data_IF_682563249404
#
_entry.id   IF_682563249404
#
_cell.length_a   1.000
_cell.length_b   1.000
_cell.length_c   1.000
_cell.angle_alpha   90.00
_cell.angle_beta   90.00
_cell.angle_gamma   90.00
#
_symmetry.space_group_name_H-M   'P 1'
#
loop_
_entity.id
_entity.type
_entity.pdbx_description
1 polymer ?
#
# COMPACT_ATOMS: atom_id res chain seq x y z
N UNK A 1 -49.40 3.21 43.60
CA UNK A 1 -47.58 4.43 44.14
C UNK A 1 -46.78 3.51 43.86
N UNK A 2 -45.52 3.56 42.73
CA UNK A 2 -44.26 4.20 43.35
C UNK A 2 -43.87 3.28 44.03
N UNK A 3 -42.25 2.99 43.95
CA UNK A 3 -41.35 3.26 42.53
C UNK A 3 -40.72 2.73 42.68
N UNK A 4 -39.51 2.38 41.44
CA UNK A 4 -37.74 2.30 41.66
C UNK A 4 -36.89 0.99 41.70
N UNK A 5 -36.92 0.37 40.48
CA UNK A 5 -35.88 -0.31 39.99
C UNK A 5 -34.53 0.58 40.32
N UNK A 6 -33.11 0.55 41.38
CA UNK A 6 -32.30 0.67 40.56
C UNK A 6 -30.97 -0.89 40.55
N UNK A 7 -30.98 -1.18 39.60
CA UNK A 7 -29.89 -1.71 39.19
C UNK A 7 -29.28 -1.38 38.01
N UNK A 8 -29.24 -0.08 38.45
CA UNK A 8 -28.03 1.03 37.76
C UNK A 8 -27.06 0.95 38.86
N UNK A 9 -25.78 1.83 38.10
CA UNK A 9 -24.42 1.17 38.89
C UNK A 9 -24.24 -0.25 39.26
N UNK A 10 -23.30 -0.38 38.47
CA UNK A 10 -21.79 -0.43 38.56
C UNK A 10 -21.43 -1.39 37.03
N UNK A 11 -21.57 -0.36 35.53
CA UNK A 11 -20.54 -0.77 34.78
C UNK A 11 -19.77 0.79 34.08
N UNK A 12 -18.69 1.00 35.05
CA UNK A 12 -17.98 2.12 34.76
C UNK A 12 -17.54 1.90 33.40
N UNK A 13 -17.72 2.16 32.28
CA UNK A 13 -16.73 2.36 31.18
C UNK A 13 -16.07 3.02 31.32
N UNK A 14 -14.91 2.55 31.56
CA UNK A 14 -13.79 3.15 31.89
C UNK A 14 -13.70 3.97 30.06
N UNK A 15 -14.02 5.56 29.87
CA UNK A 15 -13.43 5.56 29.08
C UNK A 15 -12.51 6.55 28.77
N UNK A 16 -11.64 5.79 28.02
CA UNK A 16 -10.01 6.46 27.96
C UNK A 16 -10.38 7.58 26.73
N UNK A 17 -10.11 8.57 26.48
CA UNK A 17 -10.47 9.44 25.68
C UNK A 17 -8.81 9.31 25.26
N UNK A 18 -8.02 8.61 24.25
CA UNK A 18 -7.27 8.21 23.37
C UNK A 18 -7.08 9.72 22.40
N UNK A 19 -7.02 10.89 22.46
CA UNK A 19 -6.86 12.02 21.78
C UNK A 19 -6.17 11.77 20.57
N UNK A 20 -6.41 10.34 20.02
CA UNK A 20 -5.19 10.24 18.48
C UNK A 20 -5.00 11.89 17.63
N UNK A 21 -4.06 11.98 17.33
CA UNK A 21 -3.85 13.28 16.59
C UNK A 21 -4.51 13.44 15.25
N UNK A 22 -4.99 14.98 14.89
CA UNK A 22 -6.50 14.66 13.75
C UNK A 22 -5.84 13.77 12.81
N UNK A 23 -6.53 12.22 12.58
CA UNK A 23 -6.71 12.06 11.78
C UNK A 23 -7.08 11.96 10.04
N UNK A 24 -6.38 12.17 9.47
CA UNK A 24 -6.91 12.41 8.26
C UNK A 24 -8.27 11.81 7.62
N UNK A 25 -8.75 12.64 7.32
CA UNK A 25 -10.10 11.59 6.89
C UNK A 25 -10.06 10.55 5.89
N UNK A 26 -9.19 10.61 4.82
CA UNK A 26 -8.38 9.55 3.81
C UNK A 26 -8.12 8.83 4.23
N UNK A 27 -7.39 8.54 5.82
CA UNK A 27 -6.19 7.82 5.99
C UNK A 27 -7.52 6.09 6.40
N UNK A 28 -6.70 5.08 5.50
CA UNK A 28 -7.44 3.49 5.91
C UNK A 28 -7.96 3.35 7.51
N UNK A 29 -6.91 3.87 8.05
CA UNK A 29 -6.73 3.34 9.44
C UNK A 29 -8.09 4.56 10.39
N UNK A 30 -8.21 5.70 10.19
CA UNK A 30 -9.18 6.31 10.19
C UNK A 30 -10.81 5.77 10.39
N UNK A 31 -10.62 5.26 8.98
CA UNK A 31 -11.92 4.53 8.26
C UNK A 31 -12.17 3.61 9.00
N UNK A 32 -11.74 2.59 9.21
CA UNK A 32 -11.71 1.07 10.03
C UNK A 32 -11.85 1.98 11.56
N UNK A 33 -11.07 2.89 12.09
CA UNK A 33 -11.77 3.11 13.25
C UNK A 33 -13.00 3.87 13.62
N UNK A 34 -13.41 4.31 12.78
CA UNK A 34 -14.79 5.22 12.66
C UNK A 34 -15.84 4.32 12.19
N UNK A 35 -15.76 2.64 11.92
CA UNK A 35 -16.65 1.86 11.49
C UNK A 35 -17.08 2.21 9.90
N UNK A 36 -16.74 2.50 9.44
CA UNK A 36 -17.10 3.46 7.84
C UNK A 36 -15.71 2.46 7.14
N UNK A 37 -16.55 1.01 6.73
CA UNK A 37 -16.22 0.23 5.90
C UNK A 37 -16.41 0.30 4.61
N UNK A 38 -17.23 1.31 4.07
CA UNK A 38 -17.13 1.51 2.71
C UNK A 38 -15.94 2.33 2.28
N UNK A 39 -15.59 3.30 3.08
CA UNK A 39 -14.30 4.02 2.31
C UNK A 39 -13.16 3.18 3.15
N UNK A 40 -13.53 2.48 3.88
CA UNK A 40 -12.21 1.34 4.39
C UNK A 40 -11.39 0.42 2.94
N UNK A 41 -12.87 0.09 2.48
CA UNK A 41 -12.88 -1.16 1.65
C UNK A 41 -12.67 0.02 0.35
N UNK A 42 -12.98 1.33 -0.31
CA UNK A 42 -12.47 1.99 -1.06
C UNK A 42 -10.63 2.32 -1.15
N UNK A 43 -10.58 2.61 -0.15
CA UNK A 43 -9.00 3.02 0.64
C UNK A 43 -8.47 1.68 -0.08
N UNK A 44 -8.92 0.39 0.37
CA UNK A 44 -7.68 -0.76 0.53
C UNK A 44 -7.90 -1.58 -1.06
N UNK A 45 -9.35 -1.25 -1.88
CA UNK A 45 -9.20 -1.40 -3.42
C UNK A 45 -8.54 -0.51 -4.24
N UNK A 46 -8.34 0.57 -4.08
CA UNK A 46 -7.62 1.51 -4.40
C UNK A 46 -6.40 0.79 -4.82
N UNK A 47 -5.50 0.08 -3.95
CA UNK A 47 -4.55 -0.81 -4.27
C UNK A 47 -3.32 0.27 -3.68
N UNK A 48 -1.93 -0.51 -3.68
CA UNK A 48 -0.76 -0.24 -3.67
C UNK A 48 -0.66 0.16 -4.83
N UNK A 49 -0.55 0.75 -5.57
CA UNK A 49 0.04 0.94 -7.56
C UNK A 49 1.73 1.40 -6.69
N UNK A 50 2.09 0.60 -6.14
CA UNK A 50 3.62 0.56 -6.49
C UNK A 50 4.44 0.37 -8.16
N UNK A 51 4.50 1.62 -8.13
CA UNK A 51 5.18 1.78 -9.39
C UNK A 51 6.89 2.28 -9.14
N UNK A 52 7.86 0.89 -9.34
CA UNK A 52 9.26 1.26 -8.78
C UNK A 52 10.16 2.36 -10.15
N UNK A 53 10.17 3.18 -9.86
CA UNK A 53 10.98 4.12 -10.87
C UNK A 53 12.67 3.82 -10.66
N UNK A 54 12.94 3.99 -12.21
CA UNK A 54 13.95 3.12 -12.69
C UNK A 54 14.87 4.85 -13.32
N UNK A 55 14.39 5.67 -13.58
CA UNK A 55 14.93 6.80 -13.98
C UNK A 55 16.68 7.17 -13.90
N UNK A 56 16.84 6.56 -12.51
CA UNK A 56 18.66 6.38 -12.54
C UNK A 56 19.22 5.47 -13.34
N UNK A 57 18.74 4.35 -13.52
CA UNK A 57 19.36 3.50 -14.06
C UNK A 57 19.10 3.80 -15.51
N UNK A 58 17.96 4.44 -16.19
CA UNK A 58 17.86 4.75 -17.69
C UNK A 58 19.00 6.17 -17.66
N UNK A 59 18.84 6.49 -17.07
CA UNK A 59 20.06 8.33 -17.28
C UNK A 59 21.55 8.26 -17.39
N UNK A 60 22.31 6.32 -16.61
CA UNK A 60 23.34 6.11 -16.68
C UNK A 60 24.07 5.99 -18.02
N UNK A 61 24.95 6.95 -17.84
CA UNK A 61 25.83 7.47 -18.92
C UNK A 61 27.25 7.56 -18.89
N UNK A 62 28.35 6.84 -19.30
CA UNK A 62 30.16 7.04 -19.55
C UNK A 62 29.83 8.38 -19.83
N UNK A 63 31.20 9.03 -18.26
CA UNK A 63 31.54 10.33 -18.17
C UNK A 63 32.73 10.56 -19.35
N UNK A 64 33.16 9.83 -19.65
CA UNK A 64 34.55 9.77 -20.66
C UNK A 64 34.92 8.49 -21.32
N UNK A 65 36.14 9.16 -22.37
CA UNK A 65 36.40 8.15 -23.26
C UNK A 65 36.63 6.88 -22.97
N UNK A 66 37.00 6.47 -22.37
CA UNK A 66 37.56 4.95 -21.00
C UNK A 66 36.67 4.69 -20.09
N UNK A 67 35.30 5.33 -19.96
CA UNK A 67 34.88 5.13 -18.78
C UNK A 67 33.41 3.83 -19.40
N UNK A 68 32.83 3.57 -18.67
CA UNK A 68 32.18 2.09 -18.40
C UNK A 68 31.11 2.70 -17.55
N UNK A 69 29.52 1.84 -17.69
CA UNK A 69 28.37 1.97 -17.10
C UNK A 69 27.41 0.65 -17.23
N UNK A 70 27.46 0.59 -15.91
CA UNK A 70 26.55 -0.99 -16.38
C UNK A 70 25.30 -0.72 -14.97
N UNK A 71 24.20 -0.86 -14.88
CA UNK A 71 22.90 -0.53 -13.89
C UNK A 71 21.93 -1.49 -14.72
N UNK A 72 21.76 -2.41 -13.26
CA UNK A 72 20.32 -2.89 -13.44
C UNK A 72 19.19 -2.42 -12.45
N UNK A 73 18.20 -3.57 -12.34
CA UNK A 73 17.07 -2.80 -11.32
C UNK A 73 16.34 -4.12 -12.14
N UNK A 74 15.39 -4.65 -11.01
CA UNK A 74 14.45 -5.47 -11.16
C UNK A 74 13.36 -5.50 -10.38
N UNK A 75 12.35 -5.84 -10.71
CA UNK A 75 11.16 -6.00 -9.74
C UNK A 75 10.10 -6.57 -10.16
N UNK A 76 9.68 -7.50 -9.12
CA UNK A 76 8.45 -8.85 -9.64
C UNK A 76 7.33 -8.60 -8.62
N UNK A 77 5.71 -8.78 -8.43
CA UNK A 77 4.60 -8.68 -8.12
C UNK A 77 3.73 -9.97 -8.38
N UNK A 78 3.16 -10.22 -7.08
CA UNK A 78 2.40 -11.58 -7.06
C UNK A 78 1.41 -11.20 -6.35
N UNK A 79 -0.10 -10.92 -7.04
CA UNK A 79 -1.24 -10.58 -6.01
C UNK A 79 -1.96 -11.75 -6.37
N UNK A 80 -2.88 -12.22 -5.23
CA UNK A 80 -3.75 -13.53 -5.32
C UNK A 80 -4.74 -13.41 -4.15
N UNK A 81 -6.13 -12.79 -4.55
CA UNK A 81 -7.36 -13.02 -3.70
C UNK A 81 -8.20 -13.90 -3.88
N UNK A 82 -9.18 -14.49 -3.28
CA UNK A 82 -10.32 -14.89 -3.05
C UNK A 82 -11.29 -14.76 -2.20
N UNK A 83 -12.60 -14.25 -2.97
CA UNK A 83 -13.58 -13.54 -2.10
C UNK A 83 -14.55 -14.29 -2.95
N UNK A 84 -16.00 -15.42 -1.82
CA UNK A 84 -16.46 -16.05 -2.21
C UNK A 84 -16.12 -17.33 -2.75
N UNK A 85 -14.89 -17.76 -2.83
CA UNK A 85 -14.38 -18.52 -3.89
C UNK A 85 -14.37 -18.49 -5.49
N UNK A 86 -14.12 -16.76 -5.64
CA UNK A 86 -13.87 -16.77 -6.43
C UNK A 86 -12.52 -16.13 -6.67
N UNK A 87 -11.39 -16.99 -7.26
CA UNK A 87 -10.25 -16.85 -7.60
C UNK A 87 -9.71 -16.01 -8.20
N UNK A 88 -8.96 -14.43 -7.71
CA UNK A 88 -8.03 -14.08 -8.92
C UNK A 88 -6.78 -13.99 -8.51
N UNK A 89 -5.86 -14.04 -9.48
CA UNK A 89 -4.67 -14.26 -9.69
C UNK A 89 -3.78 -12.88 -10.41
N UNK A 90 -2.74 -12.35 -10.15
CA UNK A 90 -2.47 -11.37 -10.73
C UNK A 90 -0.52 -11.30 -10.57
N UNK A 91 -0.18 -11.40 -11.89
CA UNK A 91 1.50 -11.75 -11.74
C UNK A 91 2.40 -10.28 -12.77
N UNK A 92 3.45 -9.84 -12.62
CA UNK A 92 3.98 -9.34 -13.28
C UNK A 92 5.18 -8.88 -12.89
N UNK A 93 6.38 -8.09 -13.45
CA UNK A 93 7.32 -7.19 -13.05
C UNK A 93 8.45 -6.72 -14.57
N UNK A 94 8.96 -5.94 -14.18
CA UNK A 94 10.07 -5.27 -15.16
C UNK A 94 11.42 -5.80 -14.62
N UNK A 95 11.87 -5.67 -15.53
CA UNK A 95 13.47 -5.88 -15.69
C UNK A 95 14.44 -4.80 -16.24
N UNK A 96 14.98 -3.60 -16.02
CA UNK A 96 15.82 -3.27 -16.90
C UNK A 96 17.39 -2.88 -16.54
N UNK A 97 18.05 -3.11 -18.22
CA UNK A 97 19.67 -2.96 -17.71
C UNK A 97 20.07 -2.29 -18.80
N UNK A 98 21.07 -1.41 -18.11
CA UNK A 98 21.81 0.11 -19.28
C UNK A 98 22.49 -0.63 -19.27
N UNK A 99 24.04 -0.77 -20.08
CA UNK A 99 25.35 -0.76 -20.71
C UNK A 99 25.13 0.15 -21.49
N UNK A 100 26.59 0.85 -21.16
CA UNK A 100 26.45 1.92 -21.60
C UNK A 100 26.01 3.11 -22.27
N UNK A 101 24.64 3.25 -21.53
CA UNK A 101 23.87 4.25 -22.04
C UNK A 101 22.94 3.78 -23.04
N UNK A 102 23.42 2.35 -23.06
CA UNK A 102 22.15 1.37 -24.09
C UNK A 102 21.19 0.83 -23.04
N UNK A 103 20.11 1.07 -23.13
CA UNK A 103 19.00 0.58 -22.22
C UNK A 103 17.81 -0.57 -22.80
N UNK A 104 18.20 -1.81 -22.23
CA UNK A 104 17.48 -2.98 -22.14
C UNK A 104 16.14 -3.21 -21.45
N UNK A 105 14.78 -2.74 -21.54
CA UNK A 105 13.53 -3.52 -20.70
C UNK A 105 13.16 -4.57 -21.23
N UNK A 106 12.87 -5.31 -19.97
CA UNK A 106 12.08 -7.05 -20.10
C UNK A 106 10.93 -6.64 -19.51
N UNK A 107 9.79 -7.64 -19.63
CA UNK A 107 8.75 -7.70 -18.94
C UNK A 107 8.63 -9.43 -18.19
N UNK A 108 8.65 -9.29 -17.10
CA UNK A 108 8.42 -10.85 -16.42
C UNK A 108 7.06 -11.14 -16.34
N UNK A 109 7.40 -12.36 -16.04
CA UNK A 109 6.11 -12.68 -15.85
C UNK A 109 5.46 -13.07 -14.65
#
# INVERSE_FOLDING_TARGET
MMKLCPVLFVIGFIFINVEGAPFDQNDISAAAANGDWNTFHRLLSQGFDFKPNFDSIRSLQPDGPDSNVYGEAQYSFHSSSNVNGQKSEQRGGRRIVNKNGVVEEYELP
#
